data_IF_261823424045
#
_entry.id   IF_261823424045
#
_cell.length_a   1.000
_cell.length_b   1.000
_cell.length_c   1.000
_cell.angle_alpha   90.00
_cell.angle_beta   90.00
_cell.angle_gamma   90.00
#
_symmetry.space_group_name_H-M   'P 1'
#
loop_
_entity.id
_entity.type
_entity.pdbx_description
1 polymer ?
#
# COMPACT_ATOMS: atom_id res chain seq x y z
N UNK A 1 6.46 -35.24 -7.27
CA UNK A 1 6.34 -36.58 -8.31
C UNK A 1 4.54 -35.48 -8.52
N UNK A 2 3.83 -35.71 -7.76
CA UNK A 2 2.54 -34.75 -7.77
C UNK A 2 3.01 -33.36 -8.45
N UNK A 3 3.51 -32.44 -7.91
CA UNK A 3 3.62 -31.32 -7.79
C UNK A 3 4.15 -30.66 -9.54
N UNK A 4 4.89 -31.82 -10.15
CA UNK A 4 5.17 -31.64 -11.86
C UNK A 4 3.91 -31.91 -12.42
N UNK A 5 3.81 -32.83 -11.94
CA UNK A 5 2.29 -33.39 -13.05
C UNK A 5 1.12 -32.24 -12.97
N UNK A 6 1.33 -31.76 -12.18
CA UNK A 6 0.21 -30.52 -11.63
C UNK A 6 0.21 -29.19 -12.37
N UNK A 7 1.68 -28.85 -12.34
CA UNK A 7 2.27 -28.04 -13.07
C UNK A 7 2.27 -28.24 -14.68
N UNK A 8 1.97 -29.20 -15.36
CA UNK A 8 2.56 -29.96 -16.89
C UNK A 8 0.95 -29.87 -16.95
N UNK A 9 -0.24 -30.22 -16.35
CA UNK A 9 -1.45 -30.40 -16.37
C UNK A 9 -2.10 -28.64 -16.35
N UNK A 10 -1.69 -27.92 -15.46
CA UNK A 10 -2.37 -26.56 -15.12
C UNK A 10 -1.40 -25.54 -16.29
N UNK A 11 -0.35 -25.47 -16.82
CA UNK A 11 0.31 -24.44 -17.09
C UNK A 11 1.26 -25.42 -18.55
N UNK A 12 0.80 -26.36 -19.17
CA UNK A 12 1.12 -27.01 -20.41
C UNK A 12 2.57 -26.84 -20.75
N UNK A 13 2.74 -25.83 -22.11
CA UNK A 13 4.26 -25.88 -22.77
C UNK A 13 5.00 -24.87 -21.42
N UNK A 14 4.41 -24.06 -20.84
CA UNK A 14 5.05 -23.11 -20.00
C UNK A 14 4.76 -23.77 -18.90
N UNK A 15 5.21 -25.43 -19.00
CA UNK A 15 5.55 -25.70 -17.22
C UNK A 15 7.15 -25.55 -16.71
N UNK A 16 7.88 -25.64 -17.50
CA UNK A 16 9.42 -25.53 -17.61
C UNK A 16 9.41 -24.27 -16.53
N UNK A 17 9.05 -22.86 -16.91
CA UNK A 17 9.71 -21.53 -16.42
C UNK A 17 8.63 -21.50 -15.00
N UNK A 18 7.51 -22.11 -15.26
CA UNK A 18 6.21 -21.80 -14.27
C UNK A 18 7.11 -23.26 -13.06
N UNK A 19 7.81 -24.09 -13.17
CA UNK A 19 8.52 -24.98 -11.96
C UNK A 19 9.61 -23.88 -11.31
N UNK A 20 10.67 -23.07 -12.41
CA UNK A 20 11.05 -22.27 -11.90
C UNK A 20 10.97 -21.24 -10.95
N UNK A 21 9.53 -20.57 -11.08
CA UNK A 21 9.34 -19.86 -10.81
C UNK A 21 8.71 -20.01 -8.74
N UNK A 22 7.65 -21.62 -9.13
CA UNK A 22 7.42 -22.53 -7.76
C UNK A 22 8.37 -22.63 -7.18
N UNK A 23 9.26 -23.30 -7.67
CA UNK A 23 10.65 -23.96 -6.69
C UNK A 23 11.18 -22.59 -6.26
N UNK A 24 11.58 -21.64 -6.46
CA UNK A 24 11.77 -20.15 -6.11
C UNK A 24 10.98 -19.86 -4.80
N UNK A 25 10.16 -19.61 -5.13
CA UNK A 25 9.20 -19.62 -4.01
C UNK A 25 9.24 -20.02 -3.13
N UNK A 26 8.73 -21.35 -3.43
CA UNK A 26 9.14 -22.73 -2.16
C UNK A 26 10.46 -22.86 -1.25
N UNK A 27 11.74 -22.32 -2.55
CA UNK A 27 13.06 -22.56 -1.33
C UNK A 27 13.29 -20.93 -0.41
N UNK A 28 12.66 -19.90 -1.28
CA UNK A 28 12.90 -18.42 -0.24
C UNK A 28 11.45 -18.52 0.70
N UNK A 29 10.34 -19.23 0.70
CA UNK A 29 9.73 -19.33 1.72
C UNK A 29 10.01 -20.39 2.83
N UNK A 30 10.31 -21.92 2.39
CA UNK A 30 11.34 -22.07 3.75
C UNK A 30 12.19 -21.99 4.25
N UNK A 31 12.88 -21.16 3.64
CA UNK A 31 13.97 -20.27 4.25
C UNK A 31 13.70 -18.92 4.75
N UNK A 32 12.66 -19.14 5.06
CA UNK A 32 11.59 -17.76 5.71
C UNK A 32 11.17 -18.17 7.12
N UNK A 33 11.91 -17.67 7.89
CA UNK A 33 11.45 -17.82 9.24
C UNK A 33 9.90 -16.94 9.44
N UNK A 34 9.10 -16.70 9.14
CA UNK A 34 8.43 -15.87 9.28
C UNK A 34 6.88 -15.77 9.30
N UNK A 35 5.83 -15.98 9.43
CA UNK A 35 4.47 -15.83 8.99
C UNK A 35 4.14 -14.93 8.28
N UNK A 36 3.90 -15.72 6.70
CA UNK A 36 4.03 -14.47 5.35
C UNK A 36 2.59 -13.90 5.66
N UNK A 37 1.43 -14.48 6.52
CA UNK A 37 0.18 -13.61 6.58
C UNK A 37 -0.20 -12.58 7.43
N UNK A 38 1.35 -12.72 8.47
CA UNK A 38 1.55 -11.52 9.27
C UNK A 38 2.52 -10.52 9.07
N UNK A 39 3.27 -10.79 8.01
CA UNK A 39 4.59 -10.27 7.81
C UNK A 39 4.43 -8.86 6.94
N UNK A 40 4.48 -8.18 6.88
CA UNK A 40 4.21 -6.87 5.83
C UNK A 40 5.54 -7.23 4.80
N UNK A 41 4.49 -7.30 3.14
CA UNK A 41 5.50 -7.28 2.37
C UNK A 41 6.77 -6.76 2.33
N UNK A 42 6.82 -5.69 2.78
CA UNK A 42 8.04 -4.78 3.09
C UNK A 42 8.93 -5.39 3.84
N UNK A 43 8.87 -6.30 4.72
CA UNK A 43 9.62 -6.74 5.28
C UNK A 43 10.06 -8.25 5.21
N UNK A 44 9.65 -8.74 4.09
CA UNK A 44 9.90 -10.14 3.90
C UNK A 44 11.24 -9.72 2.99
N UNK A 45 12.33 -9.90 3.15
CA UNK A 45 13.87 -9.76 2.58
C UNK A 45 14.29 -10.13 1.41
N UNK A 46 13.67 -11.08 0.66
CA UNK A 46 13.95 -11.85 -0.43
C UNK A 46 13.01 -11.46 -1.57
N UNK A 47 11.94 -10.26 -1.05
CA UNK A 47 10.67 -9.41 -2.60
C UNK A 47 11.90 -8.17 -2.12
N UNK A 48 12.71 -8.53 -3.36
CA UNK A 48 13.63 -7.58 -3.80
C UNK A 48 13.99 -6.83 -5.04
N UNK A 49 14.69 -6.15 -5.83
CA UNK A 49 14.33 -5.91 -7.47
C UNK A 49 14.82 -7.06 -8.06
N UNK A 50 15.97 -7.76 -7.38
CA UNK A 50 16.57 -9.22 -8.39
C UNK A 50 15.12 -10.39 -8.36
N UNK A 51 14.80 -10.60 -7.76
CA UNK A 51 13.50 -11.26 -7.47
C UNK A 51 12.25 -10.69 -8.01
N UNK A 52 11.85 -9.98 -8.55
CA UNK A 52 11.46 -9.18 -9.44
C UNK A 52 11.83 -9.57 -10.88
N UNK A 53 12.82 -9.29 -10.90
CA UNK A 53 13.59 -8.92 -12.38
C UNK A 53 13.47 -10.50 -13.08
N UNK A 54 13.68 -11.53 -11.70
CA UNK A 54 13.84 -12.92 -12.18
C UNK A 54 12.71 -13.69 -12.39
N UNK A 55 11.65 -13.70 -11.61
CA UNK A 55 10.21 -13.71 -11.41
C UNK A 55 9.48 -13.23 -13.16
N UNK A 56 9.71 -12.25 -13.32
CA UNK A 56 9.12 -11.58 -14.86
C UNK A 56 9.59 -12.12 -15.61
N UNK A 57 11.11 -12.28 -15.49
CA UNK A 57 11.82 -12.99 -16.89
C UNK A 57 11.24 -14.81 -17.43
N UNK A 58 10.66 -15.45 -16.04
CA UNK A 58 10.27 -16.69 -16.21
C UNK A 58 8.72 -16.16 -16.73
N UNK A 59 7.83 -15.37 -16.05
CA UNK A 59 6.76 -15.08 -16.17
C UNK A 59 6.51 -14.61 -17.71
N UNK A 60 7.45 -14.02 -18.44
CA UNK A 60 7.35 -13.47 -19.90
C UNK A 60 7.93 -14.87 -20.90
N UNK A 61 8.70 -15.39 -20.53
CA UNK A 61 8.61 -16.89 -21.26
C UNK A 61 7.81 -17.70 -21.59
N UNK A 62 7.18 -18.06 -20.02
CA UNK A 62 5.81 -18.77 -19.96
C UNK A 62 4.79 -18.48 -20.79
N UNK A 63 4.43 -16.88 -20.91
CA UNK A 63 3.38 -16.20 -21.86
C UNK A 63 3.75 -16.33 -23.30
N UNK A 64 5.20 -16.48 -23.34
CA UNK A 64 5.38 -16.58 -24.91
C UNK A 64 5.08 -17.99 -25.39
N UNK A 65 5.47 -19.37 -24.71
CA UNK A 65 5.47 -20.31 -24.93
C UNK A 65 3.82 -20.64 -25.03
N UNK A 66 3.36 -20.03 -24.02
CA UNK A 66 1.55 -20.11 -24.33
C UNK A 66 0.41 -19.02 -25.32
N UNK A 67 1.76 -18.61 -26.54
CA UNK A 67 1.07 -18.06 -27.46
C UNK A 67 0.45 -18.52 -28.03
N UNK A 68 -0.71 -18.21 -29.01
CA UNK A 68 -1.65 -19.15 -30.01
C UNK A 68 -3.29 -19.32 -29.05
N UNK A 69 -4.28 -19.57 -30.14
CA UNK A 69 -5.82 -19.90 -29.97
C UNK A 69 -5.79 -21.16 -29.10
N UNK A 70 -4.77 -22.64 -29.34
CA UNK A 70 -4.58 -23.31 -28.92
C UNK A 70 -4.06 -24.02 -27.42
N UNK A 71 -3.28 -22.78 -26.68
CA UNK A 71 -2.82 -22.66 -25.49
C UNK A 71 -3.60 -21.76 -24.33
N UNK A 72 -4.73 -20.83 -25.17
CA UNK A 72 -5.29 -19.84 -24.63
C UNK A 72 -5.74 -20.18 -22.83
N UNK A 73 -5.65 -21.64 -22.60
CA UNK A 73 -6.21 -22.05 -21.29
C UNK A 73 -4.95 -21.92 -20.45
N UNK A 74 -3.45 -22.07 -20.89
CA UNK A 74 -2.02 -21.56 -20.40
C UNK A 74 -2.11 -21.01 -19.92
N UNK A 75 -2.09 -19.89 -21.49
CA UNK A 75 -1.78 -18.66 -21.09
C UNK A 75 -2.82 -17.69 -19.93
N UNK A 76 -4.19 -17.93 -19.66
CA UNK A 76 -4.69 -17.66 -18.88
C UNK A 76 -4.38 -17.79 -17.54
N UNK A 77 -3.65 -19.55 -16.77
CA UNK A 77 -3.34 -19.74 -15.60
C UNK A 77 -1.87 -18.76 -15.65
N UNK A 78 -0.91 -18.40 -16.64
CA UNK A 78 0.13 -17.64 -16.65
C UNK A 78 0.11 -16.45 -15.97
N UNK A 79 -0.98 -15.58 -16.80
CA UNK A 79 -1.81 -14.56 -16.73
C UNK A 79 -2.43 -14.01 -15.51
N UNK A 80 -2.95 -15.32 -14.44
CA UNK A 80 -3.04 -15.33 -13.23
C UNK A 80 -2.23 -15.47 -12.00
N UNK A 81 -1.24 -15.66 -12.29
CA UNK A 81 -0.35 -16.23 -11.35
C UNK A 81 0.59 -14.64 -11.85
N UNK A 82 0.46 -14.35 -12.50
CA UNK A 82 1.39 -12.13 -12.72
C UNK A 82 0.47 -11.53 -11.56
N UNK A 83 -0.67 -11.85 -11.46
CA UNK A 83 -1.58 -10.78 -10.58
C UNK A 83 -0.89 -10.54 -9.07
N UNK A 84 -0.46 -11.54 -8.29
CA UNK A 84 0.34 -11.19 -6.99
C UNK A 84 1.90 -10.88 -7.06
N UNK A 85 2.28 -10.87 -7.91
CA UNK A 85 3.89 -10.66 -8.66
C UNK A 85 3.74 -8.99 -8.88
N UNK A 86 2.98 -8.58 -10.08
CA UNK A 86 2.71 -7.47 -10.58
C UNK A 86 2.10 -6.32 -9.27
N UNK A 87 1.04 -7.03 -8.35
CA UNK A 87 0.49 -6.23 -7.06
C UNK A 87 1.85 -6.41 -6.03
N UNK A 88 2.55 -7.35 -5.20
CA UNK A 88 3.46 -7.00 -4.47
C UNK A 88 4.67 -5.90 -5.01
N UNK A 89 5.20 -6.00 -6.35
CA UNK A 89 5.88 -5.16 -6.73
C UNK A 89 5.62 -4.11 -7.04
N UNK A 90 4.45 -3.37 -7.29
CA UNK A 90 3.57 -2.06 -7.40
C UNK A 90 3.42 -1.76 -6.19
N UNK A 91 3.53 -2.25 -4.72
CA UNK A 91 2.98 -1.94 -3.78
C UNK A 91 4.71 -1.40 -2.74
N UNK A 92 6.06 -2.07 -3.79
CA UNK A 92 7.27 -2.02 -3.44
C UNK A 92 7.81 -1.29 -4.01
N UNK A 93 7.24 -0.78 -5.16
CA UNK A 93 7.52 0.31 -6.70
C UNK A 93 8.84 1.34 -6.16
N UNK A 94 8.85 1.84 -5.00
CA UNK A 94 9.50 3.07 -4.47
C UNK A 94 10.73 2.21 -4.34
N UNK A 95 11.22 1.27 -3.92
CA UNK A 95 12.23 0.45 -3.51
C UNK A 95 13.27 0.04 -4.98
N UNK A 96 12.29 0.02 -5.98
CA UNK A 96 12.90 -0.68 -6.82
C UNK A 96 13.03 0.80 -8.31
N UNK A 97 12.04 1.42 -8.17
CA UNK A 97 12.26 2.41 -9.02
C UNK A 97 13.29 3.14 -9.82
N UNK A 98 14.04 3.18 -9.14
CA UNK A 98 15.45 3.51 -9.38
C UNK A 98 16.71 2.51 -9.52
N UNK A 99 15.99 1.52 -9.75
CA UNK A 99 16.71 -0.24 -10.14
C UNK A 99 16.91 -0.16 -11.96
N UNK A 100 17.73 -0.15 -12.19
CA UNK A 100 18.26 -0.19 -13.91
C UNK A 100 17.37 -1.25 -14.72
N UNK A 101 16.39 -2.41 -14.07
CA UNK A 101 15.72 -3.25 -14.73
C UNK A 101 14.36 -2.53 -14.55
N UNK A 102 14.17 -1.93 -13.65
CA UNK A 102 12.58 -1.25 -13.60
C UNK A 102 12.41 0.17 -13.81
N UNK A 103 13.87 0.83 -13.66
CA UNK A 103 12.93 2.68 -14.00
C UNK A 103 12.43 2.96 -15.36
N UNK A 104 11.87 3.69 -15.05
CA UNK A 104 10.48 4.17 -15.76
C UNK A 104 9.95 3.22 -16.27
N UNK A 105 9.23 1.63 -15.70
CA UNK A 105 8.67 1.11 -16.21
C UNK A 105 7.45 0.46 -15.77
N UNK A 106 6.81 1.45 -14.56
CA UNK A 106 6.15 1.54 -13.55
C UNK A 106 4.46 1.43 -14.04
N UNK A 107 4.29 2.04 -15.51
CA UNK A 107 3.24 2.47 -16.45
C UNK A 107 2.66 0.95 -16.99
N UNK A 108 3.77 0.36 -17.40
CA UNK A 108 3.46 -0.72 -18.39
C UNK A 108 3.52 -2.08 -17.40
N UNK A 109 3.67 -2.61 -15.96
CA UNK A 109 3.63 -3.31 -15.44
C UNK A 109 1.87 -2.70 -14.44
N UNK A 110 1.72 -1.58 -14.67
CA UNK A 110 0.11 -0.83 -14.04
C UNK A 110 -0.95 -1.76 -15.39
N UNK A 111 -0.45 -1.13 -16.35
CA UNK A 111 -1.12 -1.85 -17.22
C UNK A 111 -1.23 -3.40 -17.59
N UNK A 112 0.12 -4.20 -17.54
CA UNK A 112 -0.89 -5.75 -17.14
C UNK A 112 -1.24 -5.60 -16.31
N UNK A 113 -1.00 -5.46 -14.85
CA UNK A 113 -1.42 -5.31 -13.66
C UNK A 113 -3.37 -5.27 -13.74
N UNK A 114 -3.80 -4.12 -14.37
CA UNK A 114 -4.92 -3.87 -14.79
C UNK A 114 -5.43 -4.80 -15.32
N UNK A 115 -4.81 -4.89 -16.82
CA UNK A 115 -5.09 -6.41 -18.00
C UNK A 115 -5.60 -7.60 -16.79
N UNK A 116 -4.82 -8.34 -16.09
CA UNK A 116 -5.07 -9.81 -15.71
C UNK A 116 -5.66 -9.22 -14.31
N UNK A 117 -5.51 -8.58 -13.47
CA UNK A 117 -6.57 -8.25 -12.32
C UNK A 117 -7.98 -8.47 -12.74
N UNK A 118 -8.42 -7.26 -13.93
CA UNK A 118 -9.90 -7.65 -14.69
C UNK A 118 -10.46 -8.59 -15.19
N UNK A 119 -9.36 -9.96 -15.66
CA UNK A 119 -9.58 -10.69 -16.25
C UNK A 119 -9.86 -11.67 -14.88
N UNK A 120 -9.24 -11.67 -13.93
CA UNK A 120 -9.30 -12.59 -12.55
C UNK A 120 -10.25 -11.94 -12.04
N UNK A 121 -10.84 -10.99 -12.04
CA UNK A 121 -12.75 -10.85 -11.37
C UNK A 121 -13.35 -11.16 -12.47
N UNK A 122 -13.21 -10.91 -13.39
CA UNK A 122 -14.09 -11.46 -14.51
C UNK A 122 -14.45 -13.13 -14.36
N UNK A 123 -13.40 -13.90 -14.08
CA UNK A 123 -13.39 -15.10 -14.02
C UNK A 123 -14.27 -16.00 -12.42
N UNK A 124 -13.84 -15.08 -11.80
CA UNK A 124 -14.42 -15.53 -10.60
C UNK A 124 -15.88 -14.96 -10.03
N UNK A 125 -16.22 -13.92 -11.06
CA UNK A 125 -17.49 -13.22 -11.52
C UNK A 125 -19.09 -13.88 -11.10
N UNK A 126 -19.07 -14.93 -11.17
CA UNK A 126 -19.96 -16.50 -11.29
C UNK A 126 -21.06 -16.36 -10.23
N UNK A 127 -19.93 -16.62 -8.76
CA UNK A 127 -20.65 -17.43 -7.72
C UNK A 127 -20.65 -16.36 -6.75
N UNK A 128 -20.84 -14.88 -7.07
CA UNK A 128 -20.97 -13.23 -5.47
C UNK A 128 -20.84 -11.89 -6.44
N UNK A 129 -22.40 -11.99 -6.88
CA UNK A 129 -22.81 -10.77 -7.71
C UNK A 129 -22.38 -9.74 -6.80
N UNK A 130 -22.18 -9.62 -5.49
CA UNK A 130 -21.15 -8.69 -4.89
C UNK A 130 -20.20 -8.17 -4.85
N UNK A 131 -18.95 -9.28 -5.62
CA UNK A 131 -17.63 -8.82 -6.05
C UNK A 131 -17.68 -8.35 -7.36
N UNK A 132 -18.98 -8.70 -8.22
CA UNK A 132 -18.87 -8.05 -9.71
C UNK A 132 -19.11 -6.54 -9.48
N UNK A 133 -20.26 -6.50 -8.43
CA UNK A 133 -20.62 -4.46 -8.28
C UNK A 133 -19.48 -3.97 -7.26
N UNK A 134 -19.16 -4.42 -6.64
CA UNK A 134 -17.92 -3.96 -6.03
C UNK A 134 -16.42 -4.27 -6.33
N UNK A 135 -15.95 -4.88 -6.79
CA UNK A 135 -14.67 -5.25 -6.97
C UNK A 135 -14.11 -4.68 -8.31
N UNK A 136 -15.10 -3.77 -9.67
CA UNK A 136 -14.80 -3.33 -10.53
C UNK A 136 -13.97 -1.22 -10.22
N UNK A 137 -14.98 -1.23 -9.17
CA UNK A 137 -14.74 0.20 -8.44
C UNK A 137 -13.36 -0.17 -7.35
N UNK A 138 -13.33 -0.95 -6.69
CA UNK A 138 -12.36 -1.84 -6.12
C UNK A 138 -10.72 -1.62 -6.77
N UNK A 139 -10.84 -1.94 -8.06
CA UNK A 139 -9.75 -2.40 -9.05
C UNK A 139 -9.49 -0.73 -8.91
N UNK A 140 -10.63 -0.05 -10.04
CA UNK A 140 -10.04 1.55 -10.26
C UNK A 140 -9.37 2.49 -8.98
N UNK A 141 -9.75 2.15 -7.87
CA UNK A 141 -9.28 3.06 -6.57
C UNK A 141 -7.97 2.20 -6.64
N UNK A 142 -7.57 1.20 -6.43
CA UNK A 142 -6.18 0.57 -6.50
C UNK A 142 -5.50 1.33 -7.20
N UNK A 143 -5.51 0.80 -8.47
CA UNK A 143 -4.80 1.46 -9.49
C UNK A 143 -4.59 3.16 -9.63
N UNK A 144 -5.71 3.76 -9.10
CA UNK A 144 -5.66 5.24 -8.79
C UNK A 144 -4.50 5.32 -7.58
N UNK A 145 -4.58 4.35 -6.78
CA UNK A 145 -3.36 4.70 -5.55
C UNK A 145 -2.42 4.60 -5.89
N UNK A 146 -2.15 3.69 -6.70
CA UNK A 146 -0.48 2.74 -6.94
C UNK A 146 0.03 3.73 -8.36
N UNK A 147 -1.24 4.53 -9.00
CA UNK A 147 -0.44 5.61 -9.67
C UNK A 147 -0.10 6.92 -8.91
N UNK A 148 -0.45 7.13 -7.63
CA UNK A 148 -0.09 8.47 -6.87
C UNK A 148 1.24 8.69 -7.07
N UNK A 149 1.82 10.26 -7.29
CA UNK A 149 3.03 10.28 -7.68
C UNK A 149 2.68 10.84 -5.42
N UNK A 150 4.12 10.72 -5.12
CA UNK A 150 4.78 11.11 -3.75
C UNK A 150 4.52 13.03 -4.23
N UNK A 151 3.89 13.91 -3.33
CA UNK A 151 3.96 14.77 -3.04
C UNK A 151 5.78 15.59 -3.41
N UNK A 152 5.76 16.75 -4.11
CA UNK A 152 6.68 17.18 -4.70
C UNK A 152 8.13 17.23 -3.35
N UNK A 153 8.00 17.86 -1.98
CA UNK A 153 8.40 17.86 -1.51
C UNK A 153 9.05 16.59 -0.62
N UNK A 154 8.51 15.21 -1.06
CA UNK A 154 8.91 13.70 -0.89
C UNK A 154 9.64 13.14 -1.99
N UNK A 155 9.71 13.52 -3.50
CA UNK A 155 9.93 13.06 -4.56
C UNK A 155 11.58 12.43 -4.70
N UNK A 156 12.00 12.91 -3.84
CA UNK A 156 13.84 12.55 -4.14
C UNK A 156 14.05 11.89 -2.52
N UNK A 157 13.11 11.89 -1.90
CA UNK A 157 13.15 10.44 -0.55
C UNK A 157 12.57 9.38 -0.52
N UNK A 158 12.69 8.95 -1.71
CA UNK A 158 11.57 7.42 -2.08
C UNK A 158 10.71 7.16 -1.11
N UNK A 159 9.68 8.25 -1.33
CA UNK A 159 8.58 7.70 -0.53
C UNK A 159 7.46 6.55 -0.49
N UNK A 160 7.32 6.42 0.70
CA UNK A 160 5.93 5.22 0.50
C UNK A 160 4.96 5.57 0.70
N UNK A 161 3.85 6.11 -0.02
CA UNK A 161 2.76 7.14 0.22
C UNK A 161 1.32 6.22 -0.19
N UNK A 162 0.09 6.26 1.14
CA UNK A 162 -0.89 5.67 0.84
C UNK A 162 -1.84 6.72 1.72
N UNK A 163 -3.03 6.42 0.57
CA UNK A 163 -4.39 7.18 0.60
C UNK A 163 -4.96 6.12 1.88
N UNK A 164 -5.61 7.24 3.01
CA UNK A 164 -6.44 6.75 4.33
C UNK A 164 -7.63 6.56 3.74
N UNK A 165 -7.69 5.28 2.55
CA UNK A 165 -9.51 5.57 2.47
C UNK A 165 -10.06 4.14 3.20
N UNK A 166 -9.26 3.19 3.30
CA UNK A 166 -9.77 2.07 4.20
C UNK A 166 -9.44 1.13 5.60
N UNK A 167 -8.36 1.59 5.75
CA UNK A 167 -8.06 0.80 6.79
C UNK A 167 -7.84 1.82 7.96
N UNK A 168 -8.50 2.27 8.19
CA UNK A 168 -8.60 2.84 9.26
C UNK A 168 -10.44 2.59 10.38
N UNK A 169 -10.24 1.97 11.28
CA UNK A 169 -11.18 1.72 12.31
C UNK A 169 -11.66 3.04 12.72
N UNK A 170 -12.94 2.96 12.92
CA UNK A 170 -13.64 4.16 13.99
C UNK A 170 -13.68 5.60 13.26
N UNK A 171 -13.17 6.03 12.17
CA UNK A 171 -13.61 7.19 10.79
C UNK A 171 -14.13 6.69 9.88
N UNK A 172 -15.33 8.33 9.91
CA UNK A 172 -15.93 7.77 8.66
C UNK A 172 -15.20 8.41 7.32
N UNK A 173 -15.67 7.93 6.34
CA UNK A 173 -15.53 8.42 4.58
C UNK A 173 -15.90 10.45 4.20
N UNK A 174 -15.27 11.16 4.19
CA UNK A 174 -15.60 12.27 3.83
C UNK A 174 -15.26 13.09 2.64
N UNK A 175 -16.25 13.02 1.90
CA UNK A 175 -16.28 13.58 0.24
C UNK A 175 -15.27 15.22 0.58
N UNK A 176 -13.91 15.01 -0.24
CA UNK A 176 -13.18 16.12 0.03
C UNK A 176 -12.87 16.66 -1.85
N UNK A 177 -13.46 17.64 -2.35
CA UNK A 177 -12.55 17.40 -3.35
C UNK A 177 -11.18 18.32 -3.60
N UNK A 178 -10.44 18.57 -2.47
CA UNK A 178 -9.56 18.93 -2.05
C UNK A 178 -8.11 18.45 -1.67
N UNK A 179 -8.99 17.08 -1.42
CA UNK A 179 -7.93 15.70 -0.64
C UNK A 179 -7.31 15.07 -2.06
N UNK A 180 -5.99 14.32 -2.09
CA UNK A 180 -5.39 13.73 -2.64
C UNK A 180 -6.21 12.83 -3.77
N UNK A 181 -6.80 12.15 -2.93
CA UNK A 181 -7.87 10.96 -3.91
C UNK A 181 -9.25 11.82 -3.97
N UNK A 182 -9.63 13.23 -3.77
CA UNK A 182 -10.98 13.12 -3.30
C UNK A 182 -11.98 13.01 -2.28
N UNK A 183 -10.96 12.46 -1.43
CA UNK A 183 -11.79 12.17 -0.38
C UNK A 183 -11.13 11.84 0.83
N UNK A 184 -11.43 11.88 2.03
CA UNK A 184 -10.33 12.08 3.51
C UNK A 184 -11.18 11.34 4.07
N UNK A 185 -10.77 11.32 5.39
CA UNK A 185 -10.98 10.20 6.38
C UNK A 185 -11.22 11.64 7.71
N UNK A 186 -12.35 11.49 8.27
CA UNK A 186 -12.40 12.10 9.77
C UNK A 186 -12.24 11.25 10.90
N UNK A 187 -11.46 11.78 11.26
CA UNK A 187 -10.83 11.13 12.72
C UNK A 187 -11.94 11.31 13.86
N UNK A 188 -11.69 10.27 14.24
CA UNK A 188 -12.82 10.03 15.55
C UNK A 188 -14.65 9.79 15.26
N UNK A 189 -15.63 9.76 16.53
CA UNK A 189 -16.74 9.45 16.12
C UNK A 189 -18.09 10.90 16.05
N UNK A 190 -17.00 11.82 15.76
CA UNK A 190 -17.67 13.07 15.20
C UNK A 190 -18.80 14.04 16.39
N UNK A 191 -18.54 13.27 17.75
CA UNK A 191 -18.65 14.17 18.86
C UNK A 191 -18.15 14.86 19.31
N UNK A 192 -18.59 16.11 20.14
CA UNK A 192 -18.18 17.48 20.23
C UNK A 192 -17.05 16.96 21.55
N UNK A 193 -16.51 15.89 22.15
CA UNK A 193 -15.40 15.16 22.59
C UNK A 193 -14.47 15.10 22.25
N UNK A 194 -14.61 14.92 20.76
CA UNK A 194 -13.50 14.46 20.03
C UNK A 194 -12.75 15.83 19.48
N UNK A 195 -13.59 16.87 19.57
CA UNK A 195 -12.60 18.27 19.09
C UNK A 195 -12.21 18.82 20.34
N UNK A 196 -11.19 18.72 20.87
CA UNK A 196 -10.40 18.74 21.96
C UNK A 196 -8.81 19.08 21.88
N UNK A 197 -7.93 20.63 22.21
CA UNK A 197 -6.62 20.51 22.25
C UNK A 197 -6.34 20.13 23.74
N UNK A 198 -4.58 19.54 23.81
CA UNK A 198 -3.78 19.61 22.29
C UNK A 198 -4.27 18.10 21.82
N UNK A 199 -4.39 18.40 20.40
CA UNK A 199 -4.49 17.56 19.31
C UNK A 199 -3.05 16.63 19.43
N UNK A 200 -2.78 15.12 19.76
CA UNK A 200 -1.83 14.25 19.88
C UNK A 200 -1.78 12.94 18.97
N UNK A 201 -0.77 12.96 17.80
CA UNK A 201 -0.21 12.13 17.37
C UNK A 201 1.31 11.42 17.83
N UNK A 202 1.18 10.19 17.31
CA UNK A 202 2.33 9.31 17.81
C UNK A 202 2.34 8.24 16.84
N UNK A 203 3.63 7.38 16.98
CA UNK A 203 4.27 6.40 16.41
C UNK A 203 3.89 5.47 17.17
N UNK A 204 3.26 3.99 17.52
CA UNK A 204 3.15 3.74 18.57
C UNK A 204 3.72 1.82 18.24
N UNK A 205 4.38 1.26 18.71
CA UNK A 205 4.85 -0.19 18.53
C UNK A 205 4.28 -1.06 19.33
N UNK A 206 2.95 -1.97 18.90
CA UNK A 206 2.20 -2.40 20.05
C UNK A 206 2.74 -3.73 20.65
N UNK A 207 3.80 -4.14 19.82
CA UNK A 207 4.67 -5.80 20.41
C UNK A 207 5.50 -5.31 21.45
N UNK A 208 6.24 -3.72 20.65
CA UNK A 208 7.28 -3.18 21.79
C UNK A 208 6.74 -2.34 22.97
N UNK A 209 5.48 -2.45 23.25
CA UNK A 209 4.50 -1.21 24.05
C UNK A 209 5.01 -0.42 24.48
N UNK A 210 5.50 0.12 23.14
CA UNK A 210 6.40 1.56 23.25
C UNK A 210 6.19 2.84 22.18
N UNK A 211 6.02 4.45 22.29
CA UNK A 211 5.51 5.23 21.66
C UNK A 211 6.95 5.80 20.78
N UNK A 212 7.27 6.13 19.63
CA UNK A 212 8.05 7.27 19.31
C UNK A 212 7.80 8.54 19.09
N UNK A 213 8.11 9.49 19.61
CA UNK A 213 8.24 10.71 19.42
C UNK A 213 6.57 10.80 19.74
N UNK A 214 6.03 12.01 19.63
CA UNK A 214 4.81 12.75 19.72
C UNK A 214 4.62 13.68 19.21
N UNK A 215 3.83 14.37 18.09
CA UNK A 215 3.49 15.65 17.79
C UNK A 215 2.20 16.01 18.33
N UNK A 216 2.55 16.84 19.08
CA UNK A 216 1.45 18.31 19.77
C UNK A 216 1.40 19.28 19.49
N UNK A 217 -0.21 19.09 19.24
CA UNK A 217 -0.96 20.36 18.30
C UNK A 217 -1.74 20.97 18.83
N UNK A 218 -1.25 22.41 19.41
CA UNK A 218 -2.41 23.46 20.42
C UNK A 218 -2.79 24.43 19.59
N UNK A 219 -3.37 25.05 19.68
CA UNK A 219 -4.56 26.21 19.11
C UNK A 219 -4.17 26.90 18.04
N UNK A 220 -2.82 27.13 19.00
CA UNK A 220 -1.43 28.06 17.36
C UNK A 220 -0.96 27.37 16.81
N UNK A 221 -0.92 25.95 17.03
CA UNK A 221 0.16 25.50 16.21
C UNK A 221 -0.74 25.03 15.06
N UNK A 222 -2.27 25.17 14.70
CA UNK A 222 -3.34 25.02 13.65
C UNK A 222 -3.47 26.10 12.65
N UNK A 223 -2.91 25.40 11.60
CA UNK A 223 -3.40 26.59 9.84
C UNK A 223 -4.98 26.78 10.02
N UNK A 224 -4.95 28.35 10.15
CA UNK A 224 -6.63 29.02 9.80
C UNK A 224 -7.48 29.05 8.70
N UNK A 225 -6.45 28.33 7.43
CA UNK A 225 -7.10 28.59 6.34
C UNK A 225 -7.96 27.44 5.79
N UNK A 226 -8.26 26.72 6.63
CA UNK A 226 -9.13 25.46 6.49
C UNK A 226 -8.44 23.86 5.18
N UNK A 227 -7.49 24.80 5.06
CA UNK A 227 -6.66 23.77 4.27
C UNK A 227 -5.80 22.53 4.64
N UNK A 228 -5.22 21.89 3.56
CA UNK A 228 -4.47 20.39 3.97
C UNK A 228 -3.34 20.90 4.32
N UNK A 229 -2.57 20.20 5.25
CA UNK A 229 -1.38 20.90 5.96
C UNK A 229 -0.47 19.71 6.21
N UNK A 230 0.75 19.47 5.76
CA UNK A 230 1.85 18.64 6.29
C UNK A 230 2.35 18.57 7.46
N UNK A 231 2.01 17.19 8.53
CA UNK A 231 3.00 17.57 9.61
C UNK A 231 4.10 16.35 9.81
N UNK A 232 5.66 16.71 10.08
CA UNK A 232 5.87 15.33 10.95
C UNK A 232 5.48 15.12 11.81
N UNK A 233 4.98 13.79 12.08
CA UNK A 233 4.59 13.30 13.40
C UNK A 233 5.65 12.60 14.40
N UNK A 234 6.84 11.72 13.70
CA UNK A 234 7.55 11.57 14.34
C UNK A 234 8.79 10.51 13.44
N UNK A 235 10.10 10.34 14.03
CA UNK A 235 11.04 9.83 13.27
C UNK A 235 10.99 8.22 13.76
N UNK A 236 10.90 7.22 13.30
CA UNK A 236 10.78 5.89 14.40
C UNK A 236 11.57 4.82 13.45
N UNK A 237 12.55 3.89 14.00
CA UNK A 237 12.53 2.90 13.53
C UNK A 237 11.44 1.94 13.39
N UNK A 238 10.77 1.98 12.37
CA UNK A 238 9.62 1.51 12.01
C UNK A 238 9.47 -0.63 11.81
N UNK A 239 8.95 -0.71 12.60
CA UNK A 239 8.55 -2.30 12.95
C UNK A 239 7.21 -2.74 12.32
N UNK A 240 6.99 -4.08 11.89
CA UNK A 240 5.69 -4.87 11.26
C UNK A 240 4.74 -4.23 11.58
N UNK A 241 4.71 -3.91 13.30
CA UNK A 241 3.55 -3.60 14.17
C UNK A 241 3.75 -2.27 15.06
N UNK A 242 4.28 -1.47 13.95
CA UNK A 242 3.87 -0.22 14.50
C UNK A 242 2.88 0.44 13.60
N UNK A 243 1.69 1.22 14.53
CA UNK A 243 0.93 2.10 13.92
C UNK A 243 0.76 3.52 14.05
N UNK A 244 0.02 4.45 13.24
CA UNK A 244 -0.19 5.75 13.93
C UNK A 244 -1.47 5.36 14.62
N UNK A 245 -0.83 6.33 15.91
CA UNK A 245 -2.43 6.58 16.63
C UNK A 245 -2.42 8.40 17.19
N UNK A 246 -3.85 8.31 17.48
CA UNK A 246 -4.34 9.72 18.16
C UNK A 246 -5.06 9.95 19.47
N UNK A 247 -4.51 10.65 20.21
CA UNK A 247 -6.11 10.78 20.87
C UNK A 247 -7.52 11.31 20.56
N UNK A 248 -7.59 10.76 19.47
CA UNK A 248 -8.80 10.78 18.84
C UNK A 248 -9.09 9.33 17.80
N UNK A 249 -10.08 8.68 18.02
CA UNK A 249 -9.48 7.29 17.54
C UNK A 249 -9.23 7.68 16.12
N UNK A 250 -8.26 7.11 16.32
CA UNK A 250 -7.59 6.61 15.09
C UNK A 250 -6.51 5.42 15.17
N UNK A 251 -6.42 4.19 14.71
CA UNK A 251 -5.48 3.47 14.94
C UNK A 251 -5.13 3.08 12.97
N UNK A 252 -3.83 3.34 12.58
CA UNK A 252 -3.23 3.41 11.22
C UNK A 252 -1.97 2.21 11.07
N UNK A 253 -2.15 1.12 10.40
CA UNK A 253 -1.04 0.45 11.14
C UNK A 253 -0.15 0.52 9.83
N UNK A 254 0.88 0.98 10.54
CA UNK A 254 2.49 1.65 9.36
C UNK A 254 3.28 0.80 8.67
N UNK A 255 2.98 -0.98 9.27
CA UNK A 255 4.16 -1.86 8.59
C UNK A 255 4.36 -1.50 7.55
N UNK A 256 3.79 -1.52 6.73
CA UNK A 256 3.52 -1.06 4.85
C UNK A 256 5.07 -0.26 4.63
N UNK A 257 5.05 0.38 5.69
CA UNK A 257 6.56 1.72 5.29
C UNK A 257 7.78 1.02 6.20
N UNK A 258 7.72 -0.13 6.30
CA UNK A 258 8.20 -0.66 7.46
C UNK A 258 9.78 -0.82 6.47
N UNK A 259 10.85 -0.74 7.00
CA UNK A 259 12.04 -1.48 6.16
C UNK A 259 12.94 -2.28 7.08
N UNK A 260 13.52 -2.86 6.48
CA UNK A 260 14.71 -3.87 7.53
C UNK A 260 15.75 -2.98 8.15
N UNK A 261 16.09 -3.05 9.21
CA UNK A 261 17.44 -2.81 9.74
C UNK A 261 18.81 -2.81 8.63
N UNK A 262 19.80 -1.95 8.73
CA UNK A 262 19.87 -0.66 9.57
C UNK A 262 19.11 0.30 8.93
N UNK A 263 18.52 0.09 7.81
CA UNK A 263 17.99 1.75 7.60
C UNK A 263 16.05 1.59 7.97
N UNK A 264 15.75 1.29 9.16
CA UNK A 264 14.57 1.27 9.41
C UNK A 264 14.37 2.35 10.27
N UNK A 265 14.87 3.71 10.29
CA UNK A 265 15.13 4.78 11.04
C UNK A 265 13.70 5.94 9.44
N UNK A 266 12.68 5.86 10.06
CA UNK A 266 11.77 6.73 8.97
C UNK A 266 10.65 7.94 9.44
N UNK A 267 10.77 9.32 8.72
CA UNK A 267 10.26 9.80 9.00
C UNK A 267 8.84 9.89 8.49
N UNK A 268 7.84 9.95 9.42
CA UNK A 268 6.57 9.28 9.26
C UNK A 268 5.52 10.93 9.48
N UNK A 269 4.80 11.58 7.98
CA UNK A 269 4.85 12.46 7.94
C UNK A 269 2.95 12.01 7.61
N UNK A 270 2.26 13.21 7.74
CA UNK A 270 0.69 12.89 7.85
C UNK A 270 0.35 14.37 7.26
N UNK A 271 -0.91 14.38 6.22
CA UNK A 271 -1.56 15.18 5.66
C UNK A 271 -3.02 15.52 6.72
N UNK A 272 -2.77 16.27 7.34
CA UNK A 272 -4.18 17.03 8.05
C UNK A 272 -5.03 18.33 7.60
N UNK A 273 -6.04 18.35 7.40
CA UNK A 273 -7.14 19.62 7.82
C UNK A 273 -7.83 19.41 8.50
N UNK A 274 -7.78 20.70 8.99
CA UNK A 274 -8.92 21.13 10.46
C UNK A 274 -9.90 22.15 10.03
N UNK A 275 -10.95 21.79 10.52
CA UNK A 275 -12.31 22.56 9.81
C UNK A 275 -12.69 23.27 11.21
N UNK A 276 -14.10 24.02 11.22
CA UNK A 276 -15.09 24.58 12.27
C UNK A 276 -14.64 25.18 13.37
N UNK A 277 -15.26 25.94 13.95
CA UNK A 277 -15.12 26.69 14.97
C UNK A 277 -14.30 26.72 16.48
N UNK A 278 -14.01 25.36 16.68
CA UNK A 278 -13.03 24.76 17.51
C UNK A 278 -11.67 25.10 16.84
N UNK A 279 -11.29 24.99 15.89
CA UNK A 279 -9.99 24.82 15.35
C UNK A 279 -9.56 26.43 14.50
N UNK A 280 -10.73 27.27 13.72
CA UNK A 280 -10.56 27.79 12.54
C UNK A 280 -11.50 28.94 13.27
N UNK A 281 -10.78 30.17 13.35
CA UNK A 281 -11.53 31.79 14.05
C UNK A 281 -12.27 32.08 12.41
N UNK A 282 -14.07 32.15 13.17
CA UNK A 282 -15.01 32.46 12.92
C UNK A 282 -15.33 31.52 11.78
N UNK A 283 -14.93 30.14 11.18
CA UNK A 283 -14.97 29.42 10.53
C UNK A 283 -16.61 29.41 10.86
N UNK A 284 -17.13 28.37 9.72
CA UNK A 284 -18.75 28.30 9.57
C UNK A 284 -18.76 26.68 9.30
N UNK A 285 -17.85 26.12 9.26
CA UNK A 285 -17.69 24.69 8.81
C UNK A 285 -18.10 24.00 9.91
N UNK A 286 -18.57 22.51 9.85
CA UNK A 286 -18.43 21.78 10.99
C UNK A 286 -16.89 21.83 11.35
N UNK A 287 -17.13 21.87 12.59
CA UNK A 287 -15.67 20.55 13.41
C UNK A 287 -15.85 19.44 12.83
N UNK A 288 -14.02 19.07 12.40
CA UNK A 288 -13.49 18.16 11.58
C UNK A 288 -11.70 17.93 11.96
N UNK A 289 -11.27 17.23 12.22
CA UNK A 289 -9.90 16.63 11.87
C UNK A 289 -9.92 15.54 10.82
N UNK A 290 -9.28 16.04 9.56
CA UNK A 290 -9.53 14.91 8.54
C UNK A 290 -7.65 14.32 8.29
N UNK A 291 -7.59 13.38 7.71
CA UNK A 291 -6.78 12.58 7.21
C UNK A 291 -6.84 12.12 5.83
N UNK A 292 -5.94 12.37 4.55
CA UNK A 292 -6.20 11.97 3.31
C UNK A 292 -4.73 10.82 3.20
N UNK A 293 -3.74 11.78 3.85
CA UNK A 293 -2.59 10.86 2.72
C UNK A 293 -1.43 10.45 4.10
N UNK A 294 -0.73 9.72 3.68
CA UNK A 294 -0.03 9.15 4.90
C UNK A 294 1.80 8.91 4.65
N UNK A 295 2.65 9.59 4.45
CA UNK A 295 3.73 9.66 3.97
C UNK A 295 4.95 8.67 4.64
N UNK A 296 5.72 8.14 4.45
CA UNK A 296 6.83 7.40 5.09
C UNK A 296 8.17 7.24 4.04
N UNK A 297 9.20 7.98 4.36
CA UNK A 297 10.27 8.12 4.12
C UNK A 297 11.37 7.97 4.79
N UNK A 298 12.43 7.88 3.98
CA UNK A 298 13.49 7.65 4.85
C UNK A 298 14.52 8.82 5.53
N UNK A 299 14.52 8.62 7.13
CA UNK A 299 15.46 9.80 8.02
C UNK A 299 16.62 9.86 7.24
N UNK A 300 16.79 11.22 6.76
CA UNK A 300 18.28 11.68 6.16
C UNK A 300 18.63 11.33 7.14
N UNK A 301 20.38 10.98 6.57
CA UNK A 301 21.34 10.60 7.68
C UNK A 301 22.70 11.82 7.56
#
# INVERSE_FOLDING_TARGET
>A
MLINEYLDACFGPAAGPMRQYYNRLALLTEAGNKPYFETPASLIPWLNSEFYTQVNAWLDEAETLCHGKENARYLWHVQLERVPVDSGMLHLWHRYAESPAWKGRKEDVLRRYEKNKRMLIQTWATTVDAWVKSGAGAIDGELAALRLEPPARFADRNANLRLVGTGAPASQRVEDATAAGGQARRLGHGKPSDHRFPFVMKVHDDVAARDFGTRTLNTGDIPQDEAWHWHLISTAPLTGHCGLWSNVPLWLPLGWGAVPPPSNEMDVWVSLKFTGPTYVEGSFLPDRVLIDQVVVVPHPR
#
